data_IF_652125337356
#
_entry.id   IF_652125337356
#
_cell.length_a   1.000
_cell.length_b   1.000
_cell.length_c   1.000
_cell.angle_alpha   90.00
_cell.angle_beta   90.00
_cell.angle_gamma   90.00
#
_symmetry.space_group_name_H-M   'P 1'
#
loop_
_entity.id
_entity.type
_entity.pdbx_description
1 polymer ?
#
# COMPACT_ATOMS: atom_id res chain seq x y z
N UNK A 1 -11.20 -3.47 -32.46
CA UNK A 1 -9.81 -4.28 -32.27
C UNK A 1 -9.50 -4.79 -31.41
N UNK A 2 -8.98 -5.84 -31.14
CA UNK A 2 -8.08 -6.73 -29.81
C UNK A 2 -6.80 -6.15 -28.95
N UNK A 3 -6.65 -6.37 -28.06
CA UNK A 3 -5.40 -5.54 -27.59
C UNK A 3 -5.43 -6.47 -26.60
N UNK A 4 -4.26 -6.83 -25.83
CA UNK A 4 -3.91 -7.79 -25.54
C UNK A 4 -2.77 -6.78 -24.10
N UNK A 5 -3.16 -7.76 -22.61
CA UNK A 5 -2.16 -7.02 -21.30
C UNK A 5 -1.85 -8.50 -20.93
N UNK A 6 -0.64 -8.25 -20.52
CA UNK A 6 -0.22 -9.37 -19.78
C UNK A 6 0.92 -9.01 -18.34
N UNK A 7 1.04 -9.43 -17.07
CA UNK A 7 1.34 -8.62 -16.37
C UNK A 7 2.26 -9.90 -15.62
N UNK A 8 3.34 -9.34 -15.49
CA UNK A 8 4.14 -10.48 -14.58
C UNK A 8 5.41 -9.65 -13.57
N UNK A 9 5.53 -10.79 -12.13
CA UNK A 9 6.36 -10.14 -11.18
C UNK A 9 7.60 -10.48 -10.84
N UNK A 10 8.04 -10.67 -11.55
CA UNK A 10 9.42 -11.63 -11.99
C UNK A 10 9.43 -11.58 -13.43
N UNK A 11 10.89 -11.84 -13.84
CA UNK A 11 11.26 -12.07 -15.27
C UNK A 11 11.29 -13.62 -15.56
N UNK A 12 10.84 -13.65 -16.94
CA UNK A 12 11.27 -14.46 -17.74
C UNK A 12 10.72 -16.30 -18.31
N UNK A 13 9.60 -16.47 -17.33
CA UNK A 13 8.74 -17.84 -17.73
C UNK A 13 7.67 -17.69 -18.11
N UNK A 14 6.38 -17.03 -17.50
CA UNK A 14 5.24 -16.59 -17.52
C UNK A 14 5.07 -15.59 -18.62
N UNK A 15 5.60 -14.37 -18.72
CA UNK A 15 5.51 -13.59 -19.75
C UNK A 15 5.26 -14.36 -21.10
N UNK A 16 6.26 -14.83 -22.11
CA UNK A 16 6.26 -15.64 -22.98
C UNK A 16 4.64 -16.53 -23.17
N UNK A 17 4.50 -17.22 -22.15
CA UNK A 17 3.14 -18.22 -21.92
C UNK A 17 1.98 -17.22 -22.20
N UNK A 18 2.00 -16.27 -21.53
CA UNK A 18 0.56 -15.12 -21.45
C UNK A 18 0.71 -14.37 -22.64
N UNK A 19 1.79 -14.10 -23.10
CA UNK A 19 1.99 -13.35 -24.47
C UNK A 19 1.44 -13.78 -26.13
N UNK A 20 2.10 -15.31 -25.73
CA UNK A 20 1.73 -16.14 -27.04
C UNK A 20 0.11 -16.41 -26.86
N UNK A 21 -0.92 -16.55 -25.35
CA UNK A 21 -2.13 -17.15 -25.70
C UNK A 21 -2.53 -15.62 -25.99
N UNK A 22 -1.93 -14.16 -25.51
CA UNK A 22 -3.04 -13.07 -26.15
C UNK A 22 -3.39 -13.55 -27.48
N UNK A 23 -1.87 -13.58 -28.58
CA UNK A 23 -1.68 -13.40 -29.70
C UNK A 23 -2.31 -14.59 -30.46
N UNK A 24 -2.83 -15.55 -29.51
CA UNK A 24 -3.30 -16.89 -30.11
C UNK A 24 -5.04 -16.76 -30.10
N UNK A 25 -5.19 -15.91 -29.12
CA UNK A 25 -6.53 -15.00 -29.02
C UNK A 25 -7.40 -13.74 -30.30
N UNK A 26 -6.43 -13.72 -30.61
CA UNK A 26 -6.29 -12.39 -32.49
C UNK A 26 -5.74 -11.02 -31.84
N UNK A 27 -5.38 -11.11 -30.50
CA UNK A 27 -4.83 -9.69 -30.01
C UNK A 27 -3.60 -8.97 -31.25
N UNK A 28 -3.97 -7.80 -31.56
CA UNK A 28 -3.06 -7.22 -32.54
C UNK A 28 -1.67 -6.35 -31.79
N UNK A 29 -1.88 -6.41 -30.78
CA UNK A 29 -1.16 -5.19 -30.01
C UNK A 29 -0.81 -6.41 -28.69
N UNK A 30 0.62 -6.16 -28.17
CA UNK A 30 0.30 -6.73 -26.46
C UNK A 30 0.85 -5.69 -25.62
N UNK A 31 0.42 -5.33 -25.09
CA UNK A 31 0.96 -4.37 -23.41
C UNK A 31 1.61 -5.70 -22.41
N UNK A 32 3.06 -5.15 -22.29
CA UNK A 32 3.41 -6.22 -21.30
C UNK A 32 4.06 -4.93 -20.02
N UNK A 33 3.63 -5.66 -18.89
CA UNK A 33 3.73 -4.99 -17.72
C UNK A 33 5.06 -5.87 -16.32
N UNK A 34 6.02 -5.33 -16.67
CA UNK A 34 7.03 -5.75 -15.29
C UNK A 34 6.37 -5.12 -14.10
N UNK A 35 6.38 -5.60 -12.55
CA UNK A 35 6.15 -5.01 -11.63
C UNK A 35 7.07 -5.81 -10.81
N UNK A 36 7.99 -5.25 -10.07
CA UNK A 36 8.96 -5.61 -8.78
C UNK A 36 7.93 -5.34 -7.50
N UNK A 37 7.70 -6.04 -6.93
CA UNK A 37 6.53 -6.19 -5.57
C UNK A 37 5.93 -4.91 -4.99
N UNK A 38 7.16 -3.42 -4.80
CA UNK A 38 6.81 -2.45 -4.44
C UNK A 38 6.37 -1.17 -4.99
N UNK A 39 6.13 -1.31 -6.33
CA UNK A 39 5.31 -0.11 -7.00
C UNK A 39 3.87 -0.53 -7.40
N UNK A 40 3.18 0.53 -6.88
CA UNK A 40 1.78 0.64 -6.98
C UNK A 40 1.43 0.99 -8.15
N UNK A 41 2.07 1.78 -8.69
CA UNK A 41 2.14 2.37 -10.48
C UNK A 41 2.20 1.42 -11.58
N UNK A 42 1.11 1.39 -12.23
CA UNK A 42 0.98 0.82 -13.40
C UNK A 42 0.73 1.38 -14.49
N UNK A 43 1.97 2.11 -14.98
CA UNK A 43 2.07 3.03 -16.28
C UNK A 43 1.85 2.39 -17.48
N UNK A 44 2.12 1.31 -17.96
CA UNK A 44 1.76 0.18 -18.97
C UNK A 44 0.26 0.00 -19.16
N UNK A 45 -0.34 -0.08 -17.94
CA UNK A 45 -1.49 -0.60 -17.64
C UNK A 45 -2.55 1.17 -18.54
N UNK A 46 -2.17 2.26 -17.67
CA UNK A 46 -2.82 3.56 -17.57
C UNK A 46 -2.85 3.96 -19.48
N UNK A 47 -1.05 3.88 -20.23
CA UNK A 47 -1.13 4.42 -21.54
C UNK A 47 -2.05 3.27 -22.40
N UNK A 48 -2.60 2.14 -21.87
CA UNK A 48 -3.10 1.26 -22.43
C UNK A 48 -4.36 1.51 -22.75
N UNK A 49 -4.97 1.79 -21.55
CA UNK A 49 -6.71 2.24 -20.92
C UNK A 49 -6.45 3.63 -22.24
N UNK A 50 -5.61 4.51 -21.67
CA UNK A 50 -5.94 5.90 -22.79
C UNK A 50 -6.03 5.56 -24.18
N UNK A 51 -5.94 4.69 -24.51
CA UNK A 51 -5.47 4.30 -26.02
C UNK A 51 -6.78 3.18 -26.41
N UNK A 52 -7.52 2.70 -25.65
CA UNK A 52 -8.38 1.99 -26.31
C UNK A 52 -9.13 3.13 -26.70
N UNK A 53 -10.14 2.64 -27.87
CA UNK A 53 -11.65 3.18 -28.13
C UNK A 53 -12.70 2.25 -28.27
N UNK A 54 -14.02 3.13 -28.30
CA UNK A 54 -15.08 2.48 -28.26
C UNK A 54 -14.97 1.06 -29.41
N UNK A 55 -15.28 0.20 -28.67
CA UNK A 55 -15.73 -1.30 -29.76
C UNK A 55 -14.58 -1.71 -30.02
N UNK A 56 -13.19 -1.42 -29.21
CA UNK A 56 -12.53 -2.28 -28.93
C UNK A 56 -12.79 -3.72 -27.72
N UNK A 57 -11.43 -4.30 -27.86
CA UNK A 57 -11.39 -5.14 -26.59
C UNK A 57 -10.42 -5.47 -25.77
N UNK A 58 -10.37 -5.33 -25.12
CA UNK A 58 -9.25 -5.68 -23.94
C UNK A 58 -9.27 -7.02 -23.65
N UNK A 59 -7.92 -7.63 -24.03
CA UNK A 59 -7.63 -9.92 -23.58
C UNK A 59 -6.76 -9.49 -22.50
N UNK A 60 -7.21 -9.97 -21.59
CA UNK A 60 -5.98 -10.72 -20.38
C UNK A 60 -6.01 -12.12 -20.13
N UNK A 61 -5.29 -12.62 -19.76
CA UNK A 61 -4.71 -13.56 -19.59
C UNK A 61 -5.79 -14.47 -18.37
N UNK A 62 -5.70 -13.83 -17.29
CA UNK A 62 -6.68 -13.58 -15.88
C UNK A 62 -7.02 -12.69 -15.56
N UNK A 63 -8.16 -12.78 -14.80
CA UNK A 63 -8.68 -11.33 -14.20
C UNK A 63 -7.25 -10.49 -13.01
N UNK A 64 -6.75 -11.46 -12.64
CA UNK A 64 -5.79 -10.73 -11.68
C UNK A 64 -4.47 -10.49 -12.08
N UNK A 65 -4.46 -10.43 -13.41
CA UNK A 65 -3.26 -9.59 -13.99
C UNK A 65 -3.79 -8.21 -14.28
N UNK A 66 -4.85 -8.30 -14.47
CA UNK A 66 -5.52 -6.50 -14.54
C UNK A 66 -5.95 -5.80 -13.42
N UNK A 67 -6.70 -6.95 -12.54
CA UNK A 67 -6.97 -5.56 -11.30
C UNK A 67 -5.89 -5.82 -9.97
N UNK A 68 -5.60 -5.10 -8.99
CA UNK A 68 -4.51 -4.73 -8.06
C UNK A 68 -5.83 -5.44 -6.68
N UNK A 69 -6.59 -5.25 -6.76
CA UNK A 69 -7.76 -5.83 -5.87
C UNK A 69 -9.03 -6.06 -6.59
N UNK A 70 -10.01 -6.61 -5.98
CA UNK A 70 -11.00 -6.65 -6.27
C UNK A 70 -11.65 -5.16 -6.42
N UNK A 71 -11.63 -4.72 -5.80
CA UNK A 71 -12.47 -3.23 -5.79
C UNK A 71 -11.74 -2.59 -7.45
N UNK A 72 -10.55 -2.42 -7.61
CA UNK A 72 -10.00 -2.24 -8.48
C UNK A 72 -10.15 -3.14 -10.03
N UNK A 73 -10.00 -3.76 -9.62
CA UNK A 73 -10.58 -4.66 -11.03
C UNK A 73 -12.79 -3.82 -11.25
N UNK A 74 -13.20 -4.25 -10.53
CA UNK A 74 -15.02 -4.00 -10.67
C UNK A 74 -14.41 -2.11 -11.25
N UNK A 75 -14.00 -1.05 -10.60
CA UNK A 75 -13.38 -0.05 -11.53
C UNK A 75 -13.13 0.06 -12.42
N UNK A 76 -11.96 -0.64 -12.70
CA UNK A 76 -11.64 -0.50 -14.06
C UNK A 76 -12.51 -0.95 -15.21
N UNK A 77 -12.83 -2.38 -15.00
CA UNK A 77 -14.30 -2.87 -16.06
C UNK A 77 -15.16 -2.42 -15.93
N UNK A 78 -15.95 -1.34 -14.96
CA UNK A 78 -16.84 -0.28 -15.50
C UNK A 78 -16.36 0.53 -16.05
N UNK A 79 -15.37 1.48 -15.84
CA UNK A 79 -14.64 1.93 -16.73
C UNK A 79 -14.80 1.85 -18.37
N UNK A 80 -14.72 0.87 -18.44
CA UNK A 80 -14.44 -0.10 -19.83
C UNK A 80 -16.01 -0.27 -20.51
N UNK A 81 -16.81 -0.64 -19.38
CA UNK A 81 -18.12 -0.95 -19.65
C UNK A 81 -18.66 0.27 -20.14
N UNK A 82 -18.28 1.75 -19.35
CA UNK A 82 -18.80 2.68 -19.94
C UNK A 82 -18.57 3.54 -21.18
N UNK A 83 -17.09 3.65 -21.06
CA UNK A 83 -16.79 3.63 -22.92
C UNK A 83 -16.83 2.71 -23.83
N UNK A 84 -17.93 1.80 -23.49
CA UNK A 84 -18.32 0.72 -24.57
C UNK A 84 -17.15 -0.14 -24.88
N UNK A 85 -15.96 -0.38 -24.27
CA UNK A 85 -15.06 -0.96 -24.50
C UNK A 85 -15.21 -2.92 -24.01
N UNK A 86 -14.78 -3.48 -24.71
CA UNK A 86 -15.16 -4.80 -24.14
C UNK A 86 -13.20 -5.62 -23.14
N UNK A 87 -14.02 -6.39 -22.19
CA UNK A 87 -12.81 -7.39 -21.48
C UNK A 87 -13.40 -8.24 -21.85
N UNK A 88 -12.12 -9.33 -22.20
CA UNK A 88 -12.40 -10.64 -22.45
C UNK A 88 -10.77 -11.18 -21.36
N UNK A 89 -11.09 -12.22 -20.76
CA UNK A 89 -10.34 -12.90 -19.95
C UNK A 89 -10.00 -14.45 -20.51
N UNK A 90 -9.10 -15.16 -20.46
CA UNK A 90 -9.01 -16.20 -21.70
C UNK A 90 -9.05 -17.33 -20.72
N UNK A 91 -8.54 -17.29 -19.10
CA UNK A 91 -8.52 -18.29 -18.45
C UNK A 91 -9.97 -18.06 -17.19
N UNK A 92 -11.02 -17.20 -17.00
CA UNK A 92 -12.00 -16.83 -15.89
C UNK A 92 -13.22 -16.89 -17.07
N UNK A 93 -14.19 -16.79 -16.57
CA UNK A 93 -15.20 -17.06 -17.87
C UNK A 93 -16.46 -15.78 -17.65
N UNK A 94 -14.89 -14.92 -17.67
CA UNK A 94 -15.52 -13.41 -18.05
C UNK A 94 -15.29 -13.03 -19.50
N UNK A 95 -16.12 -12.13 -20.34
CA UNK A 95 -16.46 -11.99 -21.71
C UNK A 95 -17.40 -10.95 -21.54
N UNK A 96 -17.23 -9.63 -21.32
CA UNK A 96 -17.99 -8.29 -21.32
C UNK A 96 -18.81 -8.15 -22.47
N UNK A 97 -18.43 -9.09 -23.87
CA UNK A 97 -18.53 -8.56 -25.02
C UNK A 97 -20.00 -9.09 -25.05
N UNK A 98 -20.08 -10.24 -24.16
CA UNK A 98 -21.28 -11.31 -24.72
C UNK A 98 -23.00 -10.77 -23.47
N UNK A 99 -23.76 -10.80 -23.50
CA UNK A 99 -24.67 -10.58 -22.45
C UNK A 99 -24.57 -11.41 -21.48
N UNK A 100 -24.29 -12.75 -21.55
CA UNK A 100 -23.75 -13.25 -20.16
C UNK A 100 -22.87 -12.85 -19.68
N UNK A 101 -22.06 -12.91 -20.09
CA UNK A 101 -20.67 -12.22 -19.76
C UNK A 101 -20.75 -11.01 -18.79
N UNK A 102 -21.30 -10.06 -18.85
CA UNK A 102 -21.68 -9.12 -18.24
C UNK A 102 -22.80 -9.30 -17.54
N UNK A 103 -23.54 -10.03 -17.55
CA UNK A 103 -24.28 -10.74 -16.17
C UNK A 103 -23.54 -11.53 -15.18
N UNK A 104 -22.81 -12.17 -15.60
CA UNK A 104 -21.94 -12.52 -14.03
C UNK A 104 -21.05 -11.75 -14.11
N UNK A 105 -20.11 -11.07 -14.81
CA UNK A 105 -19.19 -9.73 -13.63
C UNK A 105 -20.22 -8.85 -13.26
N UNK A 106 -21.21 -8.30 -13.64
CA UNK A 106 -21.71 -7.76 -12.15
C UNK A 106 -22.75 -8.30 -11.02
N UNK A 107 -22.97 -9.88 -11.41
CA UNK A 107 -23.17 -10.59 -10.14
C UNK A 107 -21.93 -10.54 -9.19
N UNK A 108 -20.75 -10.59 -9.71
CA UNK A 108 -19.92 -10.82 -9.05
C UNK A 108 -19.29 -9.61 -8.37
N UNK A 109 -19.58 -8.59 -9.32
CA UNK A 109 -19.24 -7.01 -8.63
C UNK A 109 -20.44 -6.76 -7.47
N UNK A 110 -21.18 -7.22 -7.66
CA UNK A 110 -22.31 -7.18 -6.52
C UNK A 110 -22.33 -8.03 -5.24
N UNK A 111 -21.92 -9.02 -5.42
CA UNK A 111 -21.22 -10.16 -4.45
C UNK A 111 -19.87 -9.56 -3.71
N UNK A 112 -18.97 -9.05 -4.45
CA UNK A 112 -17.67 -8.32 -3.51
C UNK A 112 -18.33 -7.08 -2.82
N UNK A 113 -19.47 -6.09 -3.36
CA UNK A 113 -19.78 -5.49 -2.60
C UNK A 113 -20.62 -5.47 -1.46
N UNK A 114 -21.49 -6.96 -1.12
CA UNK A 114 -22.33 -7.45 -0.09
C UNK A 114 -21.50 -7.61 0.84
N UNK A 115 -20.25 -9.07 0.45
CA UNK A 115 -19.22 -8.80 1.54
C UNK A 115 -17.88 -8.14 2.35
N UNK A 116 -18.13 -7.04 1.45
CA UNK A 116 -17.31 -5.83 1.65
C UNK A 116 -17.96 -4.85 2.72
N UNK A 117 -19.50 -5.07 2.59
CA UNK A 117 -20.59 -4.33 3.55
C UNK A 117 -20.74 -5.25 4.70
N UNK A 118 -20.78 -6.37 4.66
CA UNK A 118 -21.00 -7.33 5.62
C UNK A 118 -19.79 -7.24 6.61
N UNK A 119 -18.63 -7.43 6.30
CA UNK A 119 -17.27 -7.08 6.92
C UNK A 119 -17.17 -6.03 7.69
N UNK A 120 -17.87 -4.78 7.23
CA UNK A 120 -17.33 -3.48 7.65
C UNK A 120 -18.50 -3.54 8.56
N UNK A 121 -19.82 -4.15 8.82
CA UNK A 121 -20.71 -3.78 9.72
C UNK A 121 -20.29 -5.24 10.78
N UNK A 122 -19.61 -5.99 10.71
CA UNK A 122 -19.24 -6.99 11.74
C UNK A 122 -17.63 -6.37 12.22
N UNK A 123 -17.41 -5.55 11.64
CA UNK A 123 -16.16 -4.62 12.02
C UNK A 123 -16.57 -3.45 13.03
N UNK A 124 -17.83 -2.76 12.42
CA UNK A 124 -18.13 -2.27 13.28
C UNK A 124 -18.95 -2.13 14.52
N UNK A 125 -20.05 -3.06 14.56
CA UNK A 125 -20.35 -3.83 15.63
C UNK A 125 -19.43 -4.52 16.89
N UNK A 126 -18.59 -5.47 16.24
CA UNK A 126 -17.36 -5.49 17.14
C UNK A 126 -16.60 -4.24 17.74
N UNK A 127 -16.13 -3.36 17.09
CA UNK A 127 -15.61 -2.04 18.24
C UNK A 127 -16.68 -1.39 18.71
N UNK A 128 -18.25 -1.47 18.58
CA UNK A 128 -19.13 -0.57 19.31
C UNK A 128 -19.21 -1.22 20.39
N UNK A 129 -19.21 -2.61 20.67
CA UNK A 129 -18.87 -3.85 21.66
C UNK A 129 -18.16 -3.62 22.40
N UNK A 130 -17.06 -3.83 22.17
CA UNK A 130 -15.46 -2.96 22.46
C UNK A 130 -15.01 -1.88 23.15
N UNK A 131 -15.67 -0.37 22.68
CA UNK A 131 -16.28 0.60 23.76
C UNK A 131 -16.98 0.22 24.37
N UNK A 132 -17.80 0.10 24.47
CA UNK A 132 -19.19 -0.17 25.65
C UNK A 132 -18.40 -1.12 26.50
N UNK A 133 -17.29 -1.76 26.39
CA UNK A 133 -16.34 -2.26 27.58
C UNK A 133 -15.46 -1.98 28.09
N UNK A 134 -15.43 -0.65 27.66
CA UNK A 134 -14.45 0.18 27.90
C UNK A 134 -12.70 0.14 27.43
N UNK A 135 -12.89 -0.85 26.58
CA UNK A 135 -11.32 -1.13 25.46
C UNK A 135 -11.39 -0.23 24.60
N UNK A 136 -10.10 0.77 24.71
CA UNK A 136 -10.05 1.93 23.72
C UNK A 136 -9.10 1.61 22.84
N UNK A 137 -9.35 1.79 21.30
CA UNK A 137 -8.42 1.20 20.29
C UNK A 137 -7.40 2.04 20.48
N UNK A 138 -5.90 1.91 19.79
CA UNK A 138 -4.86 2.68 18.83
C UNK A 138 -3.47 2.03 19.74
N UNK A 139 -2.85 2.46 19.54
CA UNK A 139 -1.31 2.01 20.07
C UNK A 139 -1.57 2.25 21.61
N UNK A 140 -0.79 1.24 22.35
CA UNK A 140 -0.87 1.07 23.49
C UNK A 140 0.09 2.49 24.32
N UNK A 141 -0.17 3.01 25.45
CA UNK A 141 0.28 3.95 26.20
C UNK A 141 1.58 3.11 26.48
N UNK A 142 2.80 4.16 26.33
CA UNK A 142 4.02 3.75 27.09
C UNK A 142 5.31 3.26 26.24
N UNK A 143 6.09 2.71 26.48
CA UNK A 143 6.89 1.73 25.55
C UNK A 143 6.84 0.23 25.81
N UNK A 144 7.11 -0.22 24.16
CA UNK A 144 6.91 -1.80 24.23
C UNK A 144 7.59 -2.74 24.73
N UNK A 145 7.12 -3.51 25.15
CA UNK A 145 7.80 -4.06 26.16
C UNK A 145 9.21 -4.77 25.65
N UNK A 146 9.45 -5.07 24.22
CA UNK A 146 10.30 -5.21 23.51
C UNK A 146 11.65 -4.25 23.32
N UNK A 147 11.29 -2.85 23.34
CA UNK A 147 11.84 -1.81 23.69
C UNK A 147 12.16 -1.39 25.28
N UNK A 148 11.76 -1.52 26.09
CA UNK A 148 12.30 -1.61 27.14
C UNK A 148 13.52 -1.68 28.18
N UNK A 149 14.46 -2.30 27.23
CA UNK A 149 15.58 -2.49 27.67
C UNK A 149 16.07 -0.96 26.72
N UNK A 150 15.98 -0.97 25.40
CA UNK A 150 16.28 0.21 24.82
C UNK A 150 15.85 1.55 25.45
N UNK A 151 15.09 1.66 25.98
CA UNK A 151 14.50 2.77 26.84
C UNK A 151 14.97 2.80 28.27
N UNK A 152 15.63 1.66 29.16
CA UNK A 152 16.68 1.99 29.83
C UNK A 152 17.89 2.27 29.38
N UNK A 153 18.44 1.98 28.50
CA UNK A 153 19.80 2.51 27.67
C UNK A 153 19.98 3.48 27.55
N UNK A 154 18.67 3.98 26.64
CA UNK A 154 18.09 5.32 26.42
C UNK A 154 18.78 6.15 27.94
N UNK A 155 18.05 6.09 29.20
CA UNK A 155 18.23 6.64 30.43
C UNK A 155 19.36 6.24 30.70
N UNK A 156 19.94 5.80 30.77
CA UNK A 156 21.86 5.50 31.23
C UNK A 156 22.56 6.41 30.46
N UNK A 157 22.36 6.38 29.07
CA UNK A 157 23.30 7.10 28.37
C UNK A 157 23.17 8.98 28.60
N UNK A 158 21.67 9.05 28.55
CA UNK A 158 21.20 10.66 29.01
C UNK A 158 21.89 11.39 30.04
N UNK A 159 21.32 10.21 31.17
CA UNK A 159 21.90 10.62 32.56
C UNK A 159 23.14 11.00 32.11
N UNK A 160 24.33 10.37 32.17
CA UNK A 160 26.03 9.97 31.99
C UNK A 160 26.41 11.45 31.04
N UNK A 161 25.42 12.45 30.64
CA UNK A 161 25.45 13.72 29.95
C UNK A 161 26.51 13.47 29.01
N UNK A 162 26.98 12.63 28.47
CA UNK A 162 28.74 12.54 27.77
C UNK A 162 27.97 12.71 26.19
N UNK A 163 27.01 12.25 25.56
CA UNK A 163 26.22 12.38 24.35
C UNK A 163 25.77 13.11 24.05
N UNK A 164 25.52 13.72 23.07
CA UNK A 164 24.39 14.45 22.46
C UNK A 164 23.22 13.56 22.26
N UNK A 165 21.59 14.26 22.52
CA UNK A 165 20.52 13.22 22.20
C UNK A 165 20.93 12.68 21.08
N UNK A 166 21.10 13.32 19.70
CA UNK A 166 21.20 12.83 18.41
C UNK A 166 22.71 11.94 18.10
N UNK A 167 23.30 11.63 19.14
CA UNK A 167 24.21 10.96 19.02
C UNK A 167 24.10 9.37 19.89
N UNK A 168 23.30 9.44 21.37
CA UNK A 168 22.14 8.76 21.83
C UNK A 168 21.08 8.01 20.80
N UNK A 169 20.97 8.67 20.17
CA UNK A 169 19.48 7.97 19.11
C UNK A 169 20.33 7.34 18.02
N UNK A 170 21.14 7.82 17.31
CA UNK A 170 22.26 7.09 16.07
C UNK A 170 22.81 5.86 17.14
N UNK A 171 23.44 5.92 17.93
CA UNK A 171 24.11 4.80 19.15
C UNK A 171 22.64 3.64 18.85
N UNK A 172 21.78 4.23 19.32
CA UNK A 172 20.43 3.12 19.56
C UNK A 172 19.71 2.86 18.45
N UNK A 173 19.93 3.29 17.30
CA UNK A 173 19.22 3.42 15.85
C UNK A 173 17.68 3.70 16.03
N UNK A 174 17.37 4.36 17.26
CA UNK A 174 16.37 5.11 16.94
C UNK A 174 16.11 6.79 17.04
N UNK A 175 15.15 6.95 16.07
CA UNK A 175 14.83 8.46 16.25
C UNK A 175 14.80 9.43 17.75
N UNK A 176 14.92 10.40 17.35
CA UNK A 176 14.89 11.64 18.52
C UNK A 176 13.66 11.66 19.00
N UNK A 177 12.56 11.89 18.40
CA UNK A 177 10.87 11.43 19.06
C UNK A 177 11.00 10.20 20.03
N UNK A 178 11.50 9.27 19.17
CA UNK A 178 11.73 8.21 20.65
C UNK A 178 12.20 8.51 21.66
N UNK A 179 13.68 8.70 21.49
CA UNK A 179 14.62 9.12 22.25
C UNK A 179 13.38 9.77 23.82
N UNK A 180 13.20 11.06 23.21
CA UNK A 180 12.43 11.76 24.40
C UNK A 180 10.93 10.97 24.62
N UNK A 181 10.40 10.55 23.81
CA UNK A 181 9.09 9.77 24.38
C UNK A 181 9.66 8.37 25.44
N UNK A 182 10.75 7.70 24.76
CA UNK A 182 11.20 7.00 26.46
C UNK A 182 11.78 7.59 27.53
N UNK A 183 12.28 8.91 27.94
CA UNK A 183 12.72 9.68 28.91
C UNK A 183 11.32 9.97 29.37
N UNK A 184 10.71 10.71 28.63
CA UNK A 184 9.57 11.02 29.51
C UNK A 184 8.34 9.66 29.88
N UNK A 185 8.53 8.43 29.63
CA UNK A 185 8.16 7.95 30.11
C UNK A 185 9.01 7.04 31.23
N UNK A 186 9.92 7.14 31.28
CA UNK A 186 10.56 6.63 32.37
C UNK A 186 10.72 7.91 33.57
N UNK A 187 10.21 9.25 33.42
CA UNK A 187 10.15 10.24 34.12
C UNK A 187 11.83 11.05 34.16
N UNK A 188 12.45 11.34 33.15
CA UNK A 188 13.72 11.57 32.86
C UNK A 188 13.64 13.21 32.62
N UNK A 189 14.06 14.15 33.33
CA UNK A 189 14.06 15.53 32.92
C UNK A 189 14.54 15.92 31.75
N UNK A 190 14.06 16.48 30.82
CA UNK A 190 14.64 16.49 29.56
C UNK A 190 14.97 18.50 29.76
N UNK A 191 16.54 18.13 29.34
CA UNK A 191 17.39 19.62 28.78
C UNK A 191 18.30 19.77 30.28
N UNK A 192 18.07 18.74 31.20
CA UNK A 192 18.86 19.27 32.74
C UNK A 192 20.09 18.68 32.26
N UNK A 193 20.35 17.64 31.72
CA UNK A 193 21.67 16.76 31.45
C UNK A 193 22.08 17.20 29.85
N UNK A 194 22.65 17.98 29.70
CA UNK A 194 23.74 18.59 28.47
C UNK A 194 24.78 17.99 28.38
N UNK A 195 25.22 17.05 27.34
CA UNK A 195 26.57 17.29 26.83
C UNK A 195 27.19 18.60 26.48
N UNK A 196 27.95 19.05 26.77
CA UNK A 196 29.09 20.10 26.53
C UNK A 196 28.96 20.18 25.02
N UNK A 197 27.83 21.06 24.64
CA UNK A 197 28.27 20.98 22.48
C UNK A 197 29.20 22.25 22.48
N UNK A 198 30.36 22.10 22.60
CA UNK A 198 31.23 22.66 22.43
C UNK A 198 31.54 23.19 20.80
N UNK A 199 30.64 23.16 19.66
CA UNK A 199 30.32 23.67 18.98
C UNK A 199 29.49 24.44 18.24
N UNK A 200 29.34 25.69 19.15
CA UNK A 200 28.96 27.04 18.06
C UNK A 200 28.83 28.11 18.71
N UNK A 201 29.23 29.28 19.05
CA UNK A 201 29.10 30.55 19.84
C UNK A 201 27.83 30.91 19.36
N UNK A 202 26.89 31.24 20.13
CA UNK A 202 25.61 32.15 19.46
C UNK A 202 25.79 33.28 19.07
N UNK A 203 25.85 33.04 17.48
CA UNK A 203 25.96 34.85 16.35
C UNK A 203 24.14 35.45 16.97
N UNK A 204 24.34 35.99 17.72
CA UNK A 204 23.11 36.70 17.73
C UNK A 204 23.82 37.83 19.02
N UNK A 205 24.09 39.04 18.90
CA UNK A 205 23.82 39.98 19.44
C UNK A 205 25.87 40.49 18.91
N UNK A 206 26.06 41.65 17.78
CA UNK A 206 26.64 42.41 17.53
C UNK A 206 25.67 43.12 16.42
N UNK A 207 24.54 44.04 17.37
CA UNK A 207 24.37 44.95 16.02
C UNK A 207 23.49 46.02 17.33
N UNK A 208 24.16 46.66 17.87
CA UNK A 208 23.67 48.10 18.70
C UNK A 208 25.21 48.94 18.45
#
# INVERSE_FOLDING_TARGET
MKTGYARVSTKEQTVDLQVDALKKAGCTTVYTEIMSGTRAERPILGKLLENLRTGDVLVVWKLDRLGRSLKHLIEVVNELMTRKIGLKSLNDPIDTTTPQGRLTFNLFASLAEFERDVIRERTQAGLSAARARGRKGGRPKGVPGNSESTACAAETLYREGKLSSREIAGKLRISKSTLYSYLRHRGVPIGVYRALDNRRPNRRNEHA
#
